data_IF_858199351453
#
_entry.id   IF_858199351453
#
_cell.length_a   1.000
_cell.length_b   1.000
_cell.length_c   1.000
_cell.angle_alpha   90.00
_cell.angle_beta   90.00
_cell.angle_gamma   90.00
#
_symmetry.space_group_name_H-M   'P 1'
#
loop_
_entity.id
_entity.type
_entity.pdbx_description
1 polymer ?
#
# COMPACT_ATOMS: atom_id res chain seq x y z
N UNK A 1 1.00 5.27 -13.15
CA UNK A 1 0.40 5.16 -11.08
C UNK A 1 -0.72 4.57 -11.26
N UNK A 2 -0.24 3.18 -10.10
CA UNK A 2 -0.97 1.88 -10.37
C UNK A 2 -2.26 2.52 -8.98
N UNK A 3 -3.22 1.82 -8.97
CA UNK A 3 -4.32 1.81 -8.00
C UNK A 3 -5.14 0.83 -7.44
N UNK A 4 -5.13 0.08 -6.59
CA UNK A 4 -5.83 -0.80 -6.03
C UNK A 4 -6.81 -0.59 -4.58
N UNK A 5 -8.14 -0.75 -4.50
CA UNK A 5 -8.75 -0.72 -3.81
C UNK A 5 -9.43 -2.39 -2.86
N UNK A 6 -9.71 -2.30 -1.47
CA UNK A 6 -9.50 -3.25 -0.51
C UNK A 6 -11.05 -2.96 0.06
N UNK A 7 -12.22 -3.76 -0.40
CA UNK A 7 -13.83 -3.74 -0.07
C UNK A 7 -13.62 -4.51 0.95
N UNK A 8 -13.72 -3.34 2.50
CA UNK A 8 -14.43 -3.29 3.57
C UNK A 8 -15.10 -2.62 3.84
N UNK A 9 -16.23 -3.32 4.49
CA UNK A 9 -17.65 -2.82 4.55
C UNK A 9 -17.38 -1.37 5.78
N UNK A 10 -16.23 -1.63 6.97
CA UNK A 10 -16.52 -0.69 8.03
C UNK A 10 -15.00 0.01 7.54
N UNK A 11 -14.66 0.13 6.87
CA UNK A 11 -12.99 0.85 7.05
C UNK A 11 -12.65 0.38 5.12
N UNK A 12 -13.31 1.10 4.31
CA UNK A 12 -12.82 1.78 2.97
C UNK A 12 -11.89 1.87 3.03
N UNK A 13 -10.83 1.12 2.18
CA UNK A 13 -9.50 1.63 2.34
C UNK A 13 -8.93 1.72 0.64
N UNK A 14 -8.15 2.63 -0.13
CA UNK A 14 -7.21 2.21 -0.82
C UNK A 14 -5.98 2.50 -0.89
N UNK A 15 -5.10 1.86 -1.87
CA UNK A 15 -3.45 2.09 -1.85
C UNK A 15 -2.99 2.18 -3.16
N UNK A 16 -2.23 3.52 -3.63
CA UNK A 16 -1.76 3.44 -4.75
C UNK A 16 -0.05 3.46 -5.18
N UNK A 17 0.08 3.19 -6.02
CA UNK A 17 2.15 2.92 -6.33
C UNK A 17 1.99 3.57 -7.69
N UNK A 18 3.73 4.00 -7.79
CA UNK A 18 3.85 4.82 -8.56
C UNK A 18 5.39 4.51 -9.49
N UNK A 19 5.58 5.29 -10.36
CA UNK A 19 6.99 5.49 -11.04
C UNK A 19 7.64 5.28 -9.75
N UNK A 20 7.77 6.12 -9.09
CA UNK A 20 8.26 7.39 -8.06
C UNK A 20 8.30 6.25 -6.79
N UNK A 21 8.09 4.84 -6.79
CA UNK A 21 8.22 4.12 -5.76
C UNK A 21 7.60 3.89 -4.57
N UNK A 22 6.65 4.98 -4.51
CA UNK A 22 5.95 5.41 -2.92
C UNK A 22 4.67 4.62 -3.46
N UNK A 23 4.06 4.00 -1.92
CA UNK A 23 3.03 3.54 -1.93
C UNK A 23 2.69 4.33 -1.05
N UNK A 24 1.45 4.56 -0.92
CA UNK A 24 0.14 5.56 -0.14
C UNK A 24 -1.07 4.82 0.13
N UNK A 25 -1.05 4.72 1.43
CA UNK A 25 -2.55 4.17 2.29
C UNK A 25 -3.38 5.14 2.61
N UNK A 26 -4.78 5.11 2.12
CA UNK A 26 -5.61 6.40 2.24
C UNK A 26 -6.62 5.86 3.11
N UNK A 27 -7.36 6.19 3.93
CA UNK A 27 -8.98 6.13 4.60
C UNK A 27 -9.85 6.51 3.68
N UNK A 28 -10.80 6.01 3.22
CA UNK A 28 -12.21 6.60 2.30
C UNK A 28 -12.71 7.28 3.32
N UNK A 29 -13.18 6.99 4.43
CA UNK A 29 -14.20 7.62 5.63
C UNK A 29 -13.66 8.86 5.84
N UNK A 30 -12.28 9.14 5.94
CA UNK A 30 -12.19 10.19 6.55
C UNK A 30 -11.32 10.99 5.02
N UNK A 31 -11.22 10.72 4.02
CA UNK A 31 -10.15 10.86 2.86
C UNK A 31 -8.96 11.51 3.37
N UNK A 32 -8.29 11.01 4.00
CA UNK A 32 -6.61 10.89 4.55
C UNK A 32 -5.68 9.94 4.32
N UNK A 33 -4.56 10.50 4.03
CA UNK A 33 -3.45 9.75 3.84
C UNK A 33 -3.03 8.87 5.26
N UNK A 34 -3.31 7.77 5.37
CA UNK A 34 -2.28 7.14 6.93
C UNK A 34 -1.14 7.10 6.63
N UNK A 35 -0.72 6.30 5.58
CA UNK A 35 0.64 6.03 5.77
C UNK A 35 1.15 6.12 4.02
N UNK A 36 2.69 6.95 4.02
CA UNK A 36 3.22 6.91 2.42
C UNK A 36 4.44 5.69 3.09
N UNK A 37 4.89 4.56 2.68
CA UNK A 37 6.27 3.54 2.11
C UNK A 37 6.84 4.34 1.60
N UNK A 38 7.93 4.15 1.65
CA UNK A 38 9.25 4.34 0.52
C UNK A 38 10.02 3.47 0.34
N UNK A 39 10.48 2.80 -0.61
CA UNK A 39 11.24 2.14 -0.63
C UNK A 39 12.31 2.47 -0.05
N UNK A 40 13.40 2.09 1.09
CA UNK A 40 14.17 2.18 1.87
C UNK A 40 15.83 2.88 1.04
N UNK A 41 15.21 1.35 -0.05
CA UNK A 41 17.26 1.67 -0.62
C UNK A 41 17.44 3.10 -1.43
N UNK A 42 18.72 3.15 -1.94
CA UNK A 42 18.91 4.43 -2.53
C UNK A 42 18.31 4.82 -4.04
N UNK A 43 17.92 3.26 -4.29
CA UNK A 43 17.48 3.60 -5.44
C UNK A 43 15.71 3.25 -5.39
N UNK A 44 14.84 4.26 -6.22
CA UNK A 44 13.79 4.62 -6.35
C UNK A 44 13.38 3.49 -7.38
N UNK A 45 12.63 2.13 -6.78
CA UNK A 45 12.13 1.17 -8.10
C UNK A 45 10.75 1.56 -8.11
N UNK A 46 10.13 1.60 -10.00
CA UNK A 46 8.88 1.62 -10.25
C UNK A 46 8.07 0.27 -10.15
N UNK A 47 7.04 0.61 -9.32
CA UNK A 47 6.00 -0.35 -8.80
C UNK A 47 5.53 -0.84 -10.27
N UNK A 48 5.42 -2.19 -10.79
CA UNK A 48 4.71 -2.16 -11.86
C UNK A 48 3.27 -2.83 -11.60
N UNK A 49 2.92 -3.57 -10.46
CA UNK A 49 1.78 -4.33 -10.11
C UNK A 49 1.72 -4.15 -8.95
N UNK A 50 0.11 -3.70 -8.53
CA UNK A 50 -0.26 -3.70 -6.75
C UNK A 50 -1.11 -4.58 -6.55
N UNK A 51 -1.65 -5.48 -5.70
CA UNK A 51 -2.40 -5.90 -5.03
C UNK A 51 -2.11 -5.46 -3.56
N UNK A 52 -3.56 -5.56 -2.19
CA UNK A 52 -4.44 -5.43 -1.45
C UNK A 52 -5.18 -6.73 -1.03
N UNK A 53 -5.06 -7.36 0.25
CA UNK A 53 -6.01 -7.72 1.18
C UNK A 53 -6.73 -6.85 1.89
N UNK A 54 -7.21 -7.87 3.30
CA UNK A 54 -7.47 -6.62 4.16
C UNK A 54 -6.71 -6.57 5.62
N UNK A 55 -5.25 -7.10 5.22
CA UNK A 55 -4.10 -7.38 5.51
C UNK A 55 -2.76 -7.38 5.40
N UNK A 56 -2.57 -7.56 4.23
CA UNK A 56 -1.26 -7.73 3.11
C UNK A 56 -1.63 -5.99 2.10
N UNK A 57 -0.20 -5.38 1.34
CA UNK A 57 0.07 -5.35 0.56
C UNK A 57 1.03 -6.31 -0.43
N UNK A 58 0.91 -6.41 -1.63
CA UNK A 58 1.76 -7.21 -1.71
C UNK A 58 2.39 -6.04 -3.83
N UNK A 59 3.74 -5.47 -3.45
CA UNK A 59 4.03 -5.36 -4.73
C UNK A 59 4.98 -5.64 -5.64
N UNK A 60 5.14 -5.53 -6.50
CA UNK A 60 6.43 -5.90 -7.44
C UNK A 60 6.88 -4.96 -8.18
N UNK A 61 7.98 -4.32 -8.57
CA UNK A 61 8.75 -3.43 -9.42
C UNK A 61 9.90 -3.99 -10.82
N UNK A 62 10.69 -3.20 -11.20
CA UNK A 62 11.75 -3.25 -11.76
C UNK A 62 12.85 -3.98 -11.47
N UNK A 63 13.27 -4.15 -9.91
CA UNK A 63 14.05 -4.73 -9.05
C UNK A 63 14.28 -6.02 -9.35
N UNK A 64 12.90 -6.85 -9.94
CA UNK A 64 12.28 -8.26 -9.90
C UNK A 64 11.89 -8.62 -8.28
N UNK A 65 11.92 -8.16 -7.67
CA UNK A 65 11.40 -8.35 -6.16
C UNK A 65 9.97 -7.92 -5.54
N UNK A 66 9.05 -9.33 -5.09
CA UNK A 66 8.08 -9.32 -4.53
C UNK A 66 7.93 -8.22 -3.14
N UNK A 67 7.80 -7.77 -2.59
CA UNK A 67 7.81 -6.71 -1.12
C UNK A 67 6.13 -7.53 -0.65
N UNK A 68 5.93 -7.77 0.47
CA UNK A 68 4.87 -7.79 1.27
C UNK A 68 4.75 -7.04 2.22
N UNK A 69 3.86 -6.31 2.47
CA UNK A 69 3.83 -4.87 3.51
C UNK A 69 2.89 -5.47 4.27
N UNK A 70 2.56 -5.73 5.86
CA UNK A 70 1.76 -6.37 6.60
C UNK A 70 1.41 -5.07 6.69
N UNK A 71 -0.11 -4.46 7.16
CA UNK A 71 -1.31 -3.73 7.53
C UNK A 71 -1.85 -4.35 8.37
N UNK A 72 -1.80 -4.55 9.68
CA UNK A 72 -3.09 -5.80 10.15
C UNK A 72 -3.60 -3.71 10.74
N UNK A 73 -4.80 -4.01 10.50
CA UNK A 73 -5.27 -2.68 11.46
C UNK A 73 -5.11 -3.26 13.12
N UNK A 74 -4.43 -1.72 13.81
CA UNK A 74 -4.22 -2.25 14.99
C UNK A 74 -5.47 -2.59 15.72
N UNK A 75 -5.73 -3.65 15.97
CA UNK A 75 -6.70 -4.07 17.06
C UNK A 75 -6.01 -3.49 18.51
N UNK A 76 -6.49 -2.53 19.09
CA UNK A 76 -6.22 -2.19 20.04
C UNK A 76 -6.40 -3.12 21.07
N UNK A 77 -4.95 -3.48 21.36
CA UNK A 77 -4.34 -4.61 22.73
C UNK A 77 -5.25 -3.04 23.75
N UNK A 78 -6.18 -3.92 24.62
CA UNK A 78 -6.82 -3.80 26.05
C UNK A 78 -5.80 -3.76 26.98
#
# INVERSE_FOLDING_TARGET
QLISLSDDDKQPSLVSAGQDGAIKFWNLNNLASQHTYNTKNADIVKINCIYVDRTHIVTVGDDSLVRILNFAPKTRQN
#
